data_IF_390965733364
#
_entry.id   IF_390965733364
#
_cell.length_a   1.000
_cell.length_b   1.000
_cell.length_c   1.000
_cell.angle_alpha   90.00
_cell.angle_beta   90.00
_cell.angle_gamma   90.00
#
_symmetry.space_group_name_H-M   'P 1'
#
loop_
_entity.id
_entity.type
_entity.pdbx_description
1 polymer ?
#
# COMPACT_ATOMS: atom_id res chain seq x y z
N UNK A 1 -20.03 -25.29 29.73
CA UNK A 1 -21.81 -24.97 30.18
C UNK A 1 -22.05 -23.65 30.06
N UNK A 2 -21.65 -23.06 31.07
CA UNK A 2 -22.33 -21.22 31.40
C UNK A 2 -22.33 -20.74 29.75
N UNK A 3 -21.49 -20.64 28.81
CA UNK A 3 -21.17 -19.37 27.39
C UNK A 3 -22.21 -20.31 26.54
N UNK A 4 -22.63 -21.66 26.32
CA UNK A 4 -23.56 -22.08 25.70
C UNK A 4 -24.83 -21.53 25.78
N UNK A 5 -24.93 -21.33 27.33
CA UNK A 5 -26.07 -21.16 28.05
C UNK A 5 -26.40 -19.64 27.58
N UNK A 6 -25.57 -18.45 27.68
CA UNK A 6 -25.43 -17.24 27.50
C UNK A 6 -25.94 -17.11 26.12
N UNK A 7 -24.86 -17.98 24.59
CA UNK A 7 -25.22 -17.52 23.89
C UNK A 7 -26.60 -17.73 22.93
N UNK A 8 -27.51 -18.94 23.53
CA UNK A 8 -28.36 -19.28 22.83
C UNK A 8 -29.46 -18.12 24.08
N UNK A 9 -29.21 -17.61 24.99
CA UNK A 9 -29.95 -16.47 25.18
C UNK A 9 -29.86 -15.54 24.69
N UNK A 10 -28.96 -14.49 23.73
CA UNK A 10 -29.00 -13.93 23.07
C UNK A 10 -29.53 -13.64 21.84
N UNK A 11 -29.15 -14.89 21.11
CA UNK A 11 -29.89 -15.85 19.79
C UNK A 11 -30.78 -15.45 19.88
N UNK A 12 -32.01 -16.51 21.01
CA UNK A 12 -33.31 -16.72 21.10
C UNK A 12 -33.65 -15.00 21.31
N UNK A 13 -33.11 -13.96 21.86
CA UNK A 13 -33.96 -13.06 21.99
C UNK A 13 -34.02 -12.21 20.74
N UNK A 14 -32.90 -12.35 19.68
CA UNK A 14 -32.50 -11.46 18.68
C UNK A 14 -33.73 -11.85 17.61
N UNK A 15 -33.35 -13.30 17.67
CA UNK A 15 -34.46 -14.11 16.82
C UNK A 15 -35.90 -14.10 16.92
N UNK A 16 -36.43 -14.01 18.32
CA UNK A 16 -37.78 -13.44 18.53
C UNK A 16 -37.96 -11.64 18.45
N UNK A 17 -37.34 -11.25 18.84
CA UNK A 17 -37.00 -10.04 18.29
C UNK A 17 -37.51 -9.63 16.85
N UNK A 18 -36.61 -10.33 15.98
CA UNK A 18 -36.65 -9.76 14.31
C UNK A 18 -38.27 -10.62 13.96
N UNK A 19 -38.62 -12.24 14.61
CA UNK A 19 -39.47 -12.55 14.12
C UNK A 19 -40.91 -11.80 14.31
N UNK A 20 -41.02 -11.07 15.72
CA UNK A 20 -42.00 -10.17 15.81
C UNK A 20 -42.23 -8.87 15.45
N UNK A 21 -41.02 -8.58 14.54
CA UNK A 21 -40.65 -7.15 14.41
C UNK A 21 -41.27 -6.92 13.03
N UNK A 22 -40.87 -7.86 11.97
CA UNK A 22 -40.51 -7.87 10.52
C UNK A 22 -41.56 -9.13 10.10
N UNK A 23 -41.80 -9.65 10.51
CA UNK A 23 -42.55 -10.75 10.14
C UNK A 23 -42.58 -11.26 8.79
N UNK A 24 -41.33 -11.86 8.45
CA UNK A 24 -40.81 -12.68 7.56
C UNK A 24 -41.57 -13.80 6.92
N UNK A 25 -41.31 -13.99 5.67
CA UNK A 25 -41.99 -15.16 5.06
C UNK A 25 -41.77 -16.45 5.82
N UNK A 26 -40.50 -16.48 6.13
CA UNK A 26 -39.42 -17.81 6.84
C UNK A 26 -39.30 -17.18 8.18
N UNK A 27 -40.15 -17.98 9.16
CA UNK A 27 -39.69 -17.50 10.80
C UNK A 27 -38.37 -18.01 10.82
N UNK A 28 -37.41 -17.25 11.89
CA UNK A 28 -36.05 -17.76 12.13
C UNK A 28 -36.50 -18.60 13.22
N UNK A 29 -35.90 -19.80 13.12
CA UNK A 29 -35.61 -20.95 14.38
C UNK A 29 -35.52 -20.50 15.44
N UNK A 30 -36.61 -20.94 16.65
CA UNK A 30 -36.46 -20.59 17.95
C UNK A 30 -36.20 -21.80 18.96
N UNK A 31 -35.24 -22.61 18.35
CA UNK A 31 -34.99 -24.16 19.35
C UNK A 31 -35.03 -23.62 21.10
N UNK A 32 -34.96 -24.61 22.07
CA UNK A 32 -35.18 -24.63 23.24
C UNK A 32 -33.45 -25.06 23.73
N UNK A 33 -32.91 -24.57 24.82
CA UNK A 33 -31.68 -24.51 24.97
C UNK A 33 -31.59 -26.08 25.23
N UNK A 34 -32.67 -27.39 25.50
CA UNK A 34 -32.42 -28.39 25.90
C UNK A 34 -31.92 -28.89 24.39
N UNK A 35 -32.95 -28.55 23.49
CA UNK A 35 -32.84 -29.11 21.88
C UNK A 35 -31.39 -28.68 21.59
N UNK A 36 -31.18 -27.96 22.02
CA UNK A 36 -29.77 -26.80 21.03
C UNK A 36 -28.94 -28.14 21.66
N UNK A 37 -28.79 -27.79 22.48
CA UNK A 37 -27.88 -28.81 23.73
C UNK A 37 -27.37 -30.61 23.06
N UNK A 38 -28.70 -31.11 22.50
CA UNK A 38 -28.90 -32.19 21.69
C UNK A 38 -28.27 -32.29 20.26
N UNK A 39 -28.35 -31.26 19.32
CA UNK A 39 -28.26 -30.70 18.19
C UNK A 39 -26.64 -31.26 17.42
N UNK A 40 -26.78 -32.52 17.11
CA UNK A 40 -25.32 -32.38 16.16
C UNK A 40 -24.59 -31.02 15.46
N UNK A 41 -23.24 -30.86 15.50
CA UNK A 41 -22.69 -30.19 14.89
C UNK A 41 -23.04 -29.77 13.64
N UNK A 42 -23.43 -30.81 12.68
CA UNK A 42 -23.59 -30.74 11.21
C UNK A 42 -25.34 -30.44 11.00
N UNK A 43 -25.88 -29.53 12.23
CA UNK A 43 -27.35 -29.55 12.09
C UNK A 43 -27.25 -28.41 11.42
N UNK A 44 -28.61 -28.07 10.45
CA UNK A 44 -28.73 -27.04 9.61
C UNK A 44 -29.03 -26.03 10.35
N UNK A 45 -29.84 -26.10 11.73
CA UNK A 45 -29.65 -24.76 12.44
C UNK A 45 -28.21 -24.08 13.07
N UNK A 46 -27.05 -24.65 12.25
CA UNK A 46 -25.97 -24.22 13.12
C UNK A 46 -24.92 -23.53 11.14
N UNK A 47 -25.72 -24.07 10.22
CA UNK A 47 -25.63 -23.12 8.97
C UNK A 47 -26.86 -21.80 8.84
N UNK A 48 -26.24 -21.13 9.14
CA UNK A 48 -27.12 -19.42 8.92
C UNK A 48 -28.23 -19.88 7.38
N UNK A 49 -27.96 -20.67 6.23
CA UNK A 49 -28.53 -21.03 5.40
C UNK A 49 -30.91 -20.38 5.75
N UNK A 50 -30.80 -20.26 6.63
CA UNK A 50 -32.16 -20.09 6.39
C UNK A 50 -32.03 -18.56 6.53
N UNK A 51 -31.00 -17.85 6.49
CA UNK A 51 -31.17 -16.44 6.08
C UNK A 51 -30.42 -16.23 4.61
N UNK A 52 -30.16 -17.13 4.30
CA UNK A 52 -29.44 -16.51 2.81
C UNK A 52 -31.02 -17.05 1.91
N UNK A 53 -31.38 -15.45 1.52
CA UNK A 53 -32.20 -15.59 0.52
C UNK A 53 -31.81 -15.95 -0.67
N UNK A 54 -32.02 -17.29 -0.97
CA UNK A 54 -31.77 -17.92 -2.38
C UNK A 54 -32.92 -17.52 -3.64
N UNK A 55 -33.44 -17.39 -3.70
CA UNK A 55 -34.43 -16.80 -4.94
C UNK A 55 -34.23 -15.36 -4.30
N UNK A 56 -33.76 -14.44 -3.70
CA UNK A 56 -33.39 -12.95 -3.94
C UNK A 56 -32.51 -12.48 -5.53
N UNK A 57 -33.08 -11.43 -6.06
CA UNK A 57 -32.46 -11.36 -7.15
C UNK A 57 -30.92 -10.93 -7.22
N UNK A 58 -30.05 -10.53 -5.72
CA UNK A 58 -28.67 -10.57 -5.99
C UNK A 58 -27.70 -12.12 -5.81
N UNK A 59 -29.24 -12.87 -5.68
CA UNK A 59 -28.63 -14.50 -5.22
C UNK A 59 -28.24 -15.04 -6.53
N UNK A 60 -29.50 -14.84 -7.37
CA UNK A 60 -29.88 -15.92 -8.36
C UNK A 60 -29.23 -15.27 -9.85
N UNK A 61 -29.49 -13.52 -9.98
CA UNK A 61 -29.67 -12.61 -11.37
C UNK A 61 -28.11 -12.63 -11.66
N UNK A 62 -27.54 -13.12 -12.50
CA UNK A 62 -26.17 -12.76 -13.14
C UNK A 62 -25.75 -10.89 -13.13
N UNK A 63 -27.03 -10.57 -13.45
CA UNK A 63 -26.90 -8.84 -13.99
C UNK A 63 -26.81 -8.57 -12.35
N UNK A 64 -27.78 -8.73 -11.70
CA UNK A 64 -27.94 -7.97 -10.40
C UNK A 64 -25.86 -8.07 -9.20
N UNK A 65 -26.17 -9.35 -9.30
CA UNK A 65 -24.67 -9.93 -9.39
C UNK A 65 -23.33 -8.85 -9.55
N UNK A 66 -23.44 -9.21 -11.10
CA UNK A 66 -22.44 -7.87 -11.38
C UNK A 66 -22.45 -6.44 -11.18
N UNK A 67 -23.58 -5.93 -11.05
CA UNK A 67 -24.39 -4.94 -10.49
C UNK A 67 -23.26 -4.34 -9.25
N UNK A 68 -24.02 -5.10 -8.20
CA UNK A 68 -23.36 -5.69 -6.87
C UNK A 68 -21.90 -5.43 -6.95
N UNK A 69 -21.06 -5.96 -7.91
CA UNK A 69 -19.74 -6.31 -7.96
C UNK A 69 -18.74 -5.20 -8.38
N UNK A 70 -19.81 -4.67 -9.40
CA UNK A 70 -18.92 -3.46 -10.16
C UNK A 70 -19.28 -2.15 -9.36
N UNK A 71 -20.26 -2.15 -8.57
CA UNK A 71 -20.69 -0.76 -7.29
C UNK A 71 -19.42 -1.15 -6.25
N UNK A 72 -19.45 -2.34 -5.58
CA UNK A 72 -18.55 -2.37 -4.80
C UNK A 72 -16.99 -2.21 -5.37
N UNK A 73 -16.83 -2.45 -6.54
CA UNK A 73 -14.88 -2.28 -6.53
C UNK A 73 -14.83 -0.58 -6.92
N UNK A 74 -15.96 0.18 -7.48
CA UNK A 74 -16.00 1.51 -7.62
C UNK A 74 -16.03 2.36 -6.07
N UNK A 75 -16.86 1.59 -5.44
CA UNK A 75 -16.99 1.95 -4.09
C UNK A 75 -15.27 1.83 -3.20
N UNK A 76 -14.73 0.73 -3.09
CA UNK A 76 -13.85 0.25 -3.01
C UNK A 76 -12.04 1.26 -3.61
N UNK A 77 -12.26 1.72 -4.97
CA UNK A 77 -11.44 2.29 -5.24
C UNK A 77 -11.75 3.35 -4.84
N UNK A 78 -12.64 4.17 -4.70
CA UNK A 78 -12.52 5.37 -4.16
C UNK A 78 -12.46 5.96 -2.53
N UNK A 79 -12.28 4.43 -1.71
CA UNK A 79 -12.02 4.19 -0.44
C UNK A 79 -10.49 3.96 -0.71
N UNK A 80 -9.68 3.73 -1.43
CA UNK A 80 -8.59 3.34 -1.32
C UNK A 80 -7.44 4.72 -2.04
N UNK A 81 -8.09 6.14 -2.92
CA UNK A 81 -7.72 6.90 -3.13
C UNK A 81 -7.49 8.09 -1.63
N UNK A 82 -8.08 7.42 -0.82
CA UNK A 82 -7.69 8.34 0.69
C UNK A 82 -5.99 8.10 1.12
N UNK A 83 -5.77 6.40 2.00
CA UNK A 83 -4.65 6.08 1.96
C UNK A 83 -3.77 6.37 0.70
N UNK A 84 -3.87 6.10 -0.62
CA UNK A 84 -2.68 6.17 -1.65
C UNK A 84 -2.62 8.32 -1.58
N UNK A 85 -3.25 8.69 -1.47
CA UNK A 85 -2.57 10.15 -1.00
C UNK A 85 -2.17 10.33 0.36
N UNK A 86 -2.41 9.46 1.23
CA UNK A 86 -1.81 9.76 2.66
C UNK A 86 -0.27 9.15 2.30
N UNK A 87 0.30 8.08 1.31
CA UNK A 87 0.99 7.65 1.32
C UNK A 87 2.26 8.34 0.22
N UNK A 88 1.40 8.95 -0.76
CA UNK A 88 2.05 9.87 -1.23
C UNK A 88 2.67 11.31 -0.73
N UNK A 89 1.86 11.85 0.15
CA UNK A 89 2.73 12.59 0.83
C UNK A 89 3.26 12.02 2.46
N UNK A 90 3.59 11.03 2.51
CA UNK A 90 4.00 10.35 3.26
C UNK A 90 5.85 10.17 2.60
N UNK A 91 5.82 9.73 1.31
CA UNK A 91 7.08 9.88 0.42
C UNK A 91 7.51 11.32 0.21
N UNK A 92 6.96 12.23 -0.04
CA UNK A 92 7.37 13.45 -0.10
C UNK A 92 7.74 14.22 1.58
N UNK A 93 7.50 13.58 2.93
CA UNK A 93 7.80 14.14 3.83
C UNK A 93 9.47 13.16 3.91
N UNK A 94 9.14 11.69 3.97
CA UNK A 94 10.36 11.34 3.40
C UNK A 94 11.66 11.86 3.52
N UNK A 95 11.15 12.36 1.66
CA UNK A 95 12.53 12.96 0.75
C UNK A 95 12.80 13.85 1.37
N UNK A 96 11.94 14.94 2.03
CA UNK A 96 12.51 16.41 3.14
C UNK A 96 12.98 15.93 3.91
N UNK A 97 12.73 14.77 4.94
CA UNK A 97 13.56 14.11 5.90
C UNK A 97 14.99 13.88 5.62
N UNK A 98 14.76 13.09 4.99
CA UNK A 98 16.36 12.23 4.06
C UNK A 98 17.23 13.98 3.77
N UNK A 99 16.72 14.54 2.92
CA UNK A 99 17.47 15.56 2.27
C UNK A 99 17.69 16.50 4.18
N UNK A 100 17.23 16.36 5.04
CA UNK A 100 17.70 17.11 6.20
C UNK A 100 19.14 16.21 6.89
N UNK A 101 18.74 14.86 6.69
CA UNK A 101 19.76 13.99 6.63
C UNK A 101 21.17 14.22 6.43
N UNK A 102 21.00 14.08 4.82
CA UNK A 102 21.68 14.22 3.89
C UNK A 102 23.01 15.57 4.31
N UNK A 103 21.97 16.72 4.35
CA UNK A 103 22.89 18.19 4.50
C UNK A 103 23.52 17.87 6.07
N UNK A 104 23.09 17.31 7.12
CA UNK A 104 23.83 16.82 8.37
C UNK A 104 24.88 16.06 8.27
N UNK A 105 24.84 14.80 7.78
CA UNK A 105 26.00 14.04 7.15
C UNK A 105 27.09 14.94 6.49
N UNK A 106 26.74 15.54 5.54
CA UNK A 106 27.88 16.85 4.82
C UNK A 106 28.88 17.37 5.81
N UNK A 107 27.61 18.06 6.35
CA UNK A 107 28.34 19.06 7.93
C UNK A 107 29.47 18.04 8.82
N UNK A 108 29.02 17.04 8.94
CA UNK A 108 30.17 16.19 9.65
C UNK A 108 31.33 15.59 8.40
N UNK A 109 31.05 15.23 7.23
CA UNK A 109 32.29 15.27 6.44
C UNK A 109 32.79 16.44 6.29
N UNK A 110 32.68 17.67 6.20
CA UNK A 110 33.16 18.57 6.03
C UNK A 110 34.17 19.09 7.02
N UNK A 111 34.32 19.03 8.41
CA UNK A 111 34.98 19.32 9.50
C UNK A 111 36.40 18.72 9.18
N UNK A 112 37.21 20.20 9.66
CA UNK A 112 38.29 19.88 9.37
C UNK A 112 38.94 19.42 10.81
N UNK A 113 38.64 18.49 11.48
CA UNK A 113 38.46 18.10 12.74
C UNK A 113 37.60 16.51 12.80
N UNK A 114 38.54 15.19 12.35
CA UNK A 114 37.72 14.35 12.58
C UNK A 114 36.71 14.24 13.22
N UNK A 115 35.77 13.92 13.11
CA UNK A 115 34.87 13.45 14.34
C UNK A 115 35.29 12.00 15.15
N UNK A 116 35.06 11.59 16.33
CA UNK A 116 35.34 10.42 17.03
C UNK A 116 34.63 9.14 16.44
N UNK A 117 33.13 9.94 15.34
CA UNK A 117 32.54 9.05 14.81
C UNK A 117 33.14 8.52 13.85
N UNK A 118 33.64 9.49 12.39
CA UNK A 118 34.87 9.09 11.48
C UNK A 118 35.71 8.39 11.70
N UNK A 119 36.16 8.66 12.72
CA UNK A 119 37.52 7.77 13.20
C UNK A 119 36.81 6.31 13.52
N UNK A 120 35.65 6.15 14.35
CA UNK A 120 35.34 4.86 14.66
C UNK A 120 34.46 4.40 13.27
N UNK A 121 33.89 4.98 12.56
CA UNK A 121 33.61 4.45 11.76
C UNK A 121 34.06 4.28 10.54
N UNK A 122 35.47 4.58 10.21
CA UNK A 122 36.63 4.50 9.37
C UNK A 122 37.38 3.14 9.92
N UNK A 123 37.70 2.98 11.14
CA UNK A 123 38.01 1.84 11.97
C UNK A 123 37.01 0.64 11.75
N UNK A 124 36.41 0.89 11.79
CA UNK A 124 35.29 -0.27 11.73
C UNK A 124 35.43 -1.09 10.76
N UNK A 125 35.25 -0.37 9.77
CA UNK A 125 35.04 -0.99 8.02
C UNK A 125 36.20 -0.47 7.40
N UNK A 126 37.57 -0.28 8.06
CA UNK A 126 38.47 0.03 7.20
C UNK A 126 38.71 0.33 5.81
N UNK A 127 37.80 1.72 5.69
CA UNK A 127 37.66 2.90 4.96
C UNK A 127 38.47 3.98 4.89
N UNK A 128 39.12 4.91 3.74
CA UNK A 128 39.69 6.09 3.51
C UNK A 128 38.41 6.90 3.84
N UNK A 129 39.24 7.89 4.37
CA UNK A 129 37.36 9.51 4.35
C UNK A 129 37.29 9.77 2.73
N UNK A 130 38.19 9.36 1.73
CA UNK A 130 37.99 9.34 0.15
C UNK A 130 36.76 8.39 -0.37
N UNK A 131 36.66 7.54 0.50
CA UNK A 131 35.27 6.56 0.68
C UNK A 131 34.55 6.76 0.77
N UNK A 132 34.21 7.40 2.23
CA UNK A 132 33.14 8.12 2.82
C UNK A 132 32.65 9.02 1.71
N UNK A 133 33.43 9.80 1.05
CA UNK A 133 33.12 11.13 0.69
C UNK A 133 32.53 10.57 -0.60
N UNK A 134 32.92 9.51 -1.25
CA UNK A 134 32.47 8.94 -2.16
C UNK A 134 30.83 8.20 -2.47
N UNK A 135 31.21 7.25 -1.27
CA UNK A 135 29.73 7.12 -1.05
C UNK A 135 28.83 7.98 -0.84
N UNK A 136 29.33 9.09 -0.18
CA UNK A 136 28.26 10.26 0.13
C UNK A 136 27.33 11.07 -1.38
N UNK A 137 28.53 10.98 -2.20
CA UNK A 137 28.62 11.89 -3.54
C UNK A 137 27.57 10.80 -4.37
N UNK A 138 27.50 9.28 -4.32
CA UNK A 138 26.55 8.19 -4.71
C UNK A 138 25.32 8.68 -4.30
N UNK A 139 25.45 8.49 -3.25
CA UNK A 139 24.16 8.45 -2.30
C UNK A 139 23.28 10.11 -2.57
N UNK A 140 24.02 11.31 -2.53
CA UNK A 140 23.95 12.55 -3.14
C UNK A 140 23.18 12.50 -4.35
N UNK A 141 24.34 11.95 -5.20
CA UNK A 141 23.50 11.99 -6.89
C UNK A 141 22.38 11.37 -6.86
N UNK A 142 22.06 9.83 -6.50
CA UNK A 142 20.90 9.01 -6.29
C UNK A 142 19.40 9.77 -6.07
N UNK A 143 19.61 9.93 -4.69
CA UNK A 143 18.59 10.71 -4.26
C UNK A 143 18.56 12.12 -5.02
N UNK A 144 18.93 13.04 -5.42
CA UNK A 144 18.90 13.90 -6.34
C UNK A 144 18.35 13.68 -7.86
N UNK A 145 18.67 12.79 -8.31
CA UNK A 145 17.99 12.42 -9.27
C UNK A 145 16.68 11.75 -9.43
N UNK A 146 16.27 10.84 -8.17
CA UNK A 146 15.06 10.86 -7.89
C UNK A 146 14.25 11.92 -7.75
N UNK A 147 14.53 12.78 -6.61
CA UNK A 147 13.57 14.14 -6.27
C UNK A 147 13.26 15.17 -7.48
N UNK A 148 14.17 15.26 -8.37
CA UNK A 148 14.38 15.76 -9.72
C UNK A 148 13.50 15.01 -10.33
N UNK A 149 13.64 13.41 -10.78
CA UNK A 149 12.06 13.24 -11.63
C UNK A 149 10.71 13.68 -11.04
N UNK A 150 11.35 13.20 -9.76
CA UNK A 150 9.30 13.60 -8.80
C UNK A 150 8.94 15.27 -9.28
N UNK A 151 10.14 15.80 -8.98
CA UNK A 151 9.34 17.31 -9.14
C UNK A 151 8.59 17.62 -10.18
N UNK A 152 8.71 17.34 -11.28
CA UNK A 152 7.49 17.26 -12.49
C UNK A 152 6.59 17.16 -12.12
N UNK A 153 6.20 15.84 -10.87
CA UNK A 153 4.62 16.16 -11.07
C UNK A 153 4.02 16.12 -9.35
N UNK A 154 5.57 16.26 -8.39
CA UNK A 154 5.30 17.03 -7.12
C UNK A 154 3.73 17.67 -6.68
N UNK A 155 4.11 18.86 -7.27
CA UNK A 155 2.94 19.71 -6.88
C UNK A 155 1.94 19.63 -7.02
N UNK A 156 1.27 18.88 -8.51
CA UNK A 156 0.05 18.30 -8.80
C UNK A 156 -0.67 17.26 -7.58
N UNK A 157 0.69 16.32 -7.40
CA UNK A 157 0.15 15.06 -6.22
C UNK A 157 -0.15 16.16 -5.37
N UNK A 158 0.36 16.95 -4.53
CA UNK A 158 0.26 17.37 -3.59
C UNK A 158 -1.49 18.19 -3.54
N UNK A 159 -1.47 18.87 -4.80
CA UNK A 159 -2.92 19.76 -4.95
C UNK A 159 -3.53 18.57 -5.10
N UNK A 160 -3.76 17.33 -5.64
CA UNK A 160 -4.71 16.61 -5.79
C UNK A 160 -5.29 15.90 -4.31
N UNK A 161 -3.57 15.11 -3.56
CA UNK A 161 -3.95 14.37 -2.76
C UNK A 161 -4.92 15.73 -1.36
N UNK A 162 -4.81 16.83 -1.45
CA UNK A 162 -5.72 17.23 -0.37
C UNK A 162 -7.17 17.57 -0.39
N UNK A 163 -7.63 16.95 -2.01
CA UNK A 163 -8.81 16.47 -1.86
C UNK A 163 -9.35 15.32 -0.61
N UNK A 164 -8.53 14.88 -0.25
CA UNK A 164 -8.47 13.15 0.71
C UNK A 164 -8.10 13.55 2.11
N UNK A 165 -7.87 14.40 2.00
CA UNK A 165 -7.34 14.74 3.63
C UNK A 165 -7.75 15.34 4.19
N UNK A 166 -7.76 15.14 5.45
CA UNK A 166 -9.10 16.12 6.65
C UNK A 166 -8.13 17.26 6.60
N UNK A 167 -8.57 18.15 6.71
CA UNK A 167 -8.11 19.67 7.04
C UNK A 167 -7.38 20.14 8.07
N UNK A 168 -7.25 19.35 8.95
CA UNK A 168 -6.55 19.57 9.96
C UNK A 168 -4.73 19.30 10.58
N UNK A 169 -4.17 18.80 9.61
CA UNK A 169 -2.58 18.38 10.08
C UNK A 169 -1.81 19.58 9.47
N UNK A 170 -1.15 20.36 11.15
CA UNK A 170 -0.40 21.53 10.96
C UNK A 170 0.52 21.50 9.77
N UNK A 171 1.13 20.51 9.41
CA UNK A 171 2.71 19.98 9.07
C UNK A 171 2.05 20.06 7.55
N UNK A 172 1.08 20.31 7.04
CA UNK A 172 0.91 20.19 5.84
C UNK A 172 0.67 21.39 5.37
N UNK A 173 0.40 22.45 5.75
CA UNK A 173 0.69 24.09 5.42
C UNK A 173 1.86 24.26 4.56
N UNK A 174 3.41 24.00 5.31
CA UNK A 174 4.37 24.76 4.76
C UNK A 174 5.28 23.17 3.46
N UNK A 175 4.57 22.76 3.22
CA UNK A 175 5.24 21.08 2.98
C UNK A 175 5.68 21.37 0.93
N UNK A 176 4.87 22.07 0.12
CA UNK A 176 5.16 22.50 -0.93
C UNK A 176 6.57 23.79 -1.21
N UNK A 177 6.53 24.43 -0.10
CA UNK A 177 7.15 25.34 0.39
C UNK A 177 8.92 24.60 0.76
N UNK A 178 8.75 23.31 1.59
CA UNK A 178 9.57 22.81 2.07
C UNK A 178 10.49 21.48 0.69
N UNK A 179 8.93 21.27 -0.12
CA UNK A 179 9.74 20.62 -1.03
C UNK A 179 10.27 21.46 -2.38
N UNK A 180 10.24 22.53 -2.53
CA UNK A 180 10.94 24.03 -3.08
C UNK A 180 12.08 23.96 -2.60
N UNK A 181 12.64 24.17 -1.36
CA UNK A 181 13.70 24.13 -0.86
C UNK A 181 14.69 22.75 -0.86
N UNK A 182 13.80 21.56 -0.80
CA UNK A 182 14.38 20.60 -1.32
C UNK A 182 15.70 20.51 -2.83
N UNK A 183 14.21 20.81 -3.79
CA UNK A 183 14.97 20.82 -4.86
C UNK A 183 16.00 21.77 -5.49
N UNK A 184 15.86 22.95 -4.63
CA UNK A 184 16.99 23.85 -4.65
C UNK A 184 18.18 23.59 -4.51
N UNK A 185 18.39 22.71 -2.99
CA UNK A 185 19.23 22.37 -2.66
C UNK A 185 20.03 20.95 -3.48
N UNK A 186 19.00 20.81 -4.17
CA UNK A 186 19.23 19.31 -4.95
C UNK A 186 20.11 19.88 -6.06
N UNK A 187 19.27 20.82 -6.53
CA UNK A 187 20.38 21.43 -8.11
C UNK A 187 21.72 21.76 -7.79
N UNK A 188 21.59 22.55 -6.72
CA UNK A 188 22.93 23.27 -6.25
C UNK A 188 23.87 22.39 -5.80
N UNK A 189 23.34 20.90 -5.32
CA UNK A 189 24.28 20.18 -4.65
C UNK A 189 24.67 19.41 -6.30
N UNK A 190 23.61 18.63 -7.23
CA UNK A 190 24.06 18.18 -8.32
C UNK A 190 25.20 19.03 -9.36
N UNK A 191 24.98 20.28 -9.35
CA UNK A 191 25.94 21.02 -9.84
C UNK A 191 27.60 21.23 -9.52
N UNK A 192 27.25 20.80 -7.92
CA UNK A 192 28.70 20.59 -7.42
C UNK A 192 29.26 19.69 -7.69
N UNK A 193 28.61 18.37 -7.61
CA UNK A 193 29.07 17.04 -8.21
C UNK A 193 29.48 16.88 -9.26
N UNK A 194 28.70 17.50 -10.44
CA UNK A 194 29.13 17.25 -11.60
C UNK A 194 30.21 17.84 -12.32
N UNK A 195 30.64 18.81 -11.54
CA UNK A 195 32.00 19.67 -11.76
C UNK A 195 33.05 19.36 -10.70
N UNK A 196 32.60 18.36 -9.85
CA UNK A 196 33.81 17.77 -9.65
C UNK A 196 34.13 16.14 -10.24
N UNK A 197 35.01 15.99 -10.55
CA UNK A 197 35.85 14.54 -11.22
C UNK A 197 35.72 13.69 -10.03
N UNK A 198 34.35 13.07 -9.77
CA UNK A 198 34.91 11.64 -8.95
C UNK A 198 34.52 10.88 -10.07
N UNK A 199 35.09 9.55 -9.46
CA UNK A 199 35.79 8.94 -10.25
C UNK A 199 34.58 7.45 -10.02
N UNK A 200 34.04 7.20 -10.64
CA UNK A 200 32.96 6.69 -10.93
C UNK A 200 32.98 5.02 -10.89
N UNK A 201 32.04 4.69 -9.96
CA UNK A 201 32.10 2.99 -9.84
C UNK A 201 30.40 3.14 -9.99
N UNK A 202 30.26 3.13 -10.81
CA UNK A 202 29.01 2.43 -11.41
C UNK A 202 28.31 1.69 -10.85
N UNK A 203 27.82 1.75 -9.67
CA UNK A 203 26.88 0.93 -9.22
C UNK A 203 25.41 0.32 -9.96
N UNK A 204 25.61 -0.27 -10.72
CA UNK A 204 24.13 -0.60 -11.64
C UNK A 204 23.07 -0.41 -10.87
N UNK A 205 21.94 0.18 -11.42
CA UNK A 205 20.84 0.63 -10.99
C UNK A 205 19.66 -0.75 -10.55
N UNK A 206 19.95 -1.27 -9.46
CA UNK A 206 19.62 -2.53 -9.01
C UNK A 206 17.85 -2.37 -9.32
N UNK A 207 17.37 -0.89 -9.01
CA UNK A 207 15.72 -1.12 -9.69
C UNK A 207 15.67 -1.24 -11.07
N UNK A 208 16.37 -0.70 -12.20
CA UNK A 208 16.01 -0.98 -13.60
C UNK A 208 16.10 -2.62 -13.76
N UNK A 209 17.02 -3.29 -13.22
CA UNK A 209 16.87 -4.55 -12.75
C UNK A 209 15.75 -5.42 -12.55
N UNK A 210 15.20 -4.77 -11.16
CA UNK A 210 13.99 -5.41 -10.61
C UNK A 210 12.58 -5.24 -11.77
N UNK A 211 12.90 -4.11 -12.33
CA UNK A 211 11.71 -3.22 -13.33
C UNK A 211 11.48 -4.12 -14.61
N UNK A 212 13.13 -4.40 -14.89
CA UNK A 212 12.92 -5.46 -15.96
C UNK A 212 12.53 -6.90 -16.16
N UNK A 213 12.83 -7.27 -14.58
CA UNK A 213 12.72 -8.58 -14.17
C UNK A 213 10.60 -9.04 -14.19
N UNK A 214 10.49 -8.09 -13.80
CA UNK A 214 8.65 -7.79 -13.18
C UNK A 214 8.25 -7.55 -14.70
N UNK A 215 8.75 -6.75 -15.76
CA UNK A 215 7.89 -6.93 -17.31
C UNK A 215 8.62 -7.90 -17.74
N UNK A 216 9.64 -9.10 -18.04
CA UNK A 216 9.90 -10.27 -18.19
C UNK A 216 8.61 -11.22 -18.07
N UNK A 217 8.42 -11.14 -16.89
CA UNK A 217 7.73 -11.97 -15.62
C UNK A 217 5.74 -11.91 -16.34
N UNK A 218 5.66 -10.61 -16.57
CA UNK A 218 4.53 -10.17 -17.45
C UNK A 218 4.17 -10.88 -18.78
N UNK A 219 5.06 -10.47 -19.34
CA UNK A 219 5.42 -11.06 -21.18
C UNK A 219 5.34 -12.59 -20.95
N UNK A 220 5.68 -13.31 -20.30
CA UNK A 220 5.59 -14.61 -19.85
C UNK A 220 4.15 -15.48 -19.49
N UNK A 221 3.70 -14.73 -18.52
CA UNK A 221 2.39 -14.56 -18.42
C UNK A 221 1.23 -14.47 -19.04
N UNK A 222 1.34 -13.39 -20.04
CA UNK A 222 0.63 -12.94 -21.26
C UNK A 222 0.85 -13.62 -22.40
N UNK A 223 1.95 -14.58 -22.49
CA UNK A 223 2.35 -15.66 -23.64
C UNK A 223 1.78 -17.10 -23.37
N UNK A 224 1.64 -17.50 -21.73
CA UNK A 224 1.03 -18.55 -21.40
C UNK A 224 -0.50 -18.50 -21.36
N UNK A 225 -1.10 -17.59 -21.29
CA UNK A 225 -2.57 -17.08 -21.03
C UNK A 225 -2.99 -17.02 -22.64
N UNK A 226 -2.49 -16.56 -23.92
CA UNK A 226 -2.31 -16.47 -25.31
C UNK A 226 -2.63 -18.04 -25.63
N UNK A 227 -1.50 -19.05 -25.62
CA UNK A 227 -1.29 -20.24 -25.86
C UNK A 227 -2.21 -21.14 -25.29
N UNK A 228 -2.70 -20.65 -24.05
CA UNK A 228 -4.13 -21.77 -23.49
C UNK A 228 -5.16 -21.76 -24.38
N UNK A 229 -5.80 -19.71 -24.94
CA UNK A 229 -6.77 -19.59 -25.34
C UNK A 229 -6.57 -20.31 -27.16
N UNK A 230 -5.67 -20.39 -27.23
CA UNK A 230 -5.21 -21.16 -28.72
C UNK A 230 -5.54 -22.61 -28.35
N UNK A 231 -4.86 -23.33 -27.60
CA UNK A 231 -5.29 -24.79 -27.11
C UNK A 231 -7.12 -25.13 -26.92
N UNK A 232 -7.15 -24.42 -26.48
CA UNK A 232 -8.77 -23.80 -25.92
C UNK A 232 -10.17 -24.01 -27.31
N UNK A 233 -9.29 -23.99 -28.75
CA UNK A 233 -10.58 -23.54 -29.60
C UNK A 233 -9.70 -24.53 -30.92
N UNK A 234 -9.25 -25.77 -30.22
CA UNK A 234 -8.78 -26.66 -31.36
C UNK A 234 -9.55 -28.00 -30.79
N UNK A 235 -10.52 -28.27 -30.09
CA UNK A 235 -11.30 -29.36 -29.34
C UNK A 235 -12.69 -29.52 -29.74
N UNK A 236 -13.40 -28.42 -30.23
CA UNK A 236 -15.03 -28.07 -31.21
C UNK A 236 -14.91 -28.11 -32.63
N UNK A 237 -14.17 -29.40 -32.83
CA UNK A 237 -14.27 -29.90 -34.81
C UNK A 237 -14.11 -31.47 -34.36
N UNK A 238 -14.84 -32.16 -34.14
CA UNK A 238 -15.73 -33.78 -34.77
C UNK A 238 -16.85 -33.77 -34.35
#
# INVERSE_FOLDING_TARGET
>A
MKLLKSKWTSYNQKANYYNTTYLPEILVSTPTFESIKSMDLSDQFWNMGALTHPDEPWAVNPHVQKGISAYLTVSHCQEELSPVAREARQAIKWAISQESRMVKLLDLLQRENPTDFESELCAKHSCSRLVLDSIYDNLAKKNCLVWMAWNSHCHELLRWSKKYLNMEDPDDRNMEQSWDLVITHCKSMWEKLINQDSIIMELEDHEEYEEEEMLQEEELQTQVENDEDILAGEDEED
#
